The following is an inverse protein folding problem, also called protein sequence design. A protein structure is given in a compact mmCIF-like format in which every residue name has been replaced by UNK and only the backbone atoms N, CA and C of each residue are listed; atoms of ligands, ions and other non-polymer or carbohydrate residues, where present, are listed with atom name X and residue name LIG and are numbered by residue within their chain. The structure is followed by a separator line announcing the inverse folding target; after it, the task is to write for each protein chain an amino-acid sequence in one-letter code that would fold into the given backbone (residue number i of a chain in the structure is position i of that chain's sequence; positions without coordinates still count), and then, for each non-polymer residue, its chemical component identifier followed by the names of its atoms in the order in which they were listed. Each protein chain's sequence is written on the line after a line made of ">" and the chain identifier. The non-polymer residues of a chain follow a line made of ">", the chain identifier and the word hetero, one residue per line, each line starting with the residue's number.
data_IF_703769907172
#
_entry.id   IF_703769907172
#
_cell.length_a   1.000
_cell.length_b   1.000
_cell.length_c   1.000
_cell.angle_alpha   90.00
_cell.angle_beta   90.00
_cell.angle_gamma   90.00
#
_symmetry.space_group_name_H-M   'P 1'
#
loop_
_entity.id
_entity.type
_entity.pdbx_description
1 polymer ?
#
# COMPACT_ATOMS: atom_id res chain seq x y z
N UNK A 1 20.88 -23.33 -17.35
CA UNK A 1 20.07 -23.96 -16.20
C UNK A 1 19.54 -25.29 -16.40
N UNK A 2 19.65 -26.23 -15.45
CA UNK A 2 19.26 -27.60 -15.69
C UNK A 2 17.51 -27.85 -15.99
N UNK A 3 17.37 -28.62 -17.07
CA UNK A 3 15.72 -28.88 -17.73
C UNK A 3 15.18 -28.63 -16.01
N UNK A 4 15.26 -29.27 -14.97
CA UNK A 4 14.29 -29.77 -13.99
C UNK A 4 14.26 -28.10 -13.03
N UNK A 5 15.15 -27.36 -13.20
CA UNK A 5 15.17 -25.67 -12.41
C UNK A 5 14.50 -24.77 -13.49
N UNK A 6 14.61 -24.93 -15.05
CA UNK A 6 13.76 -24.58 -15.79
C UNK A 6 11.98 -24.26 -15.45
N UNK A 7 11.57 -25.71 -15.30
CA UNK A 7 10.51 -26.43 -15.40
C UNK A 7 9.76 -25.57 -14.44
N UNK A 8 10.72 -25.87 -13.40
CA UNK A 8 10.20 -25.30 -11.87
C UNK A 8 10.05 -23.49 -11.91
N UNK A 9 10.39 -23.18 -12.56
CA UNK A 9 10.39 -21.70 -12.87
C UNK A 9 9.22 -21.41 -13.43
N UNK A 10 9.25 -22.35 -14.91
CA UNK A 10 8.20 -21.98 -15.71
C UNK A 10 6.76 -22.08 -14.94
N UNK A 11 6.62 -23.29 -14.37
CA UNK A 11 5.36 -23.34 -13.13
C UNK A 11 4.77 -22.76 -12.19
N UNK A 12 6.17 -21.78 -11.86
CA UNK A 12 6.00 -20.64 -10.30
C UNK A 12 5.24 -19.64 -11.41
N UNK A 13 5.98 -19.60 -12.62
CA UNK A 13 5.37 -18.39 -13.32
C UNK A 13 4.10 -18.28 -13.89
N UNK A 14 3.79 -19.60 -14.04
CA UNK A 14 2.24 -20.06 -14.24
C UNK A 14 1.48 -19.95 -13.51
N UNK A 15 1.84 -20.39 -12.22
CA UNK A 15 0.80 -20.35 -10.52
C UNK A 15 0.73 -18.84 -10.22
N UNK A 16 1.76 -18.11 -10.58
CA UNK A 16 1.54 -16.76 -9.99
C UNK A 16 1.04 -16.10 -10.49
N UNK A 17 1.03 -16.01 -11.99
CA UNK A 17 0.09 -15.31 -13.02
C UNK A 17 -1.48 -15.81 -12.70
N UNK A 18 -1.84 -16.73 -12.56
CA UNK A 18 -3.19 -17.17 -12.41
C UNK A 18 -3.54 -16.90 -11.15
N UNK A 19 -3.23 -16.68 -10.40
CA UNK A 19 -3.25 -16.45 -8.91
C UNK A 19 -3.42 -14.98 -8.69
N UNK A 20 -2.53 -14.12 -9.67
CA UNK A 20 -2.65 -12.87 -9.23
C UNK A 20 -3.78 -12.76 -10.11
N UNK A 21 -4.33 -13.44 -11.55
CA UNK A 21 -5.19 -12.95 -11.99
C UNK A 21 -6.70 -13.09 -10.83
N UNK A 22 -6.64 -14.81 -10.32
CA UNK A 22 -7.85 -14.77 -9.75
C UNK A 22 -8.24 -13.48 -8.52
N UNK A 23 -7.15 -13.33 -7.92
CA UNK A 23 -7.28 -12.04 -6.99
C UNK A 23 -7.32 -10.66 -7.47
N UNK A 24 -7.11 -10.29 -8.48
CA UNK A 24 -7.75 -8.94 -9.57
C UNK A 24 -8.97 -9.35 -9.92
N UNK A 25 -9.78 -10.44 -10.58
CA UNK A 25 -10.74 -10.74 -10.65
C UNK A 25 -11.60 -10.48 -9.60
N UNK A 26 -11.64 -10.43 -8.06
CA UNK A 26 -12.19 -10.75 -6.79
C UNK A 26 -12.51 -8.91 -6.42
N UNK A 27 -11.55 -8.07 -6.89
CA UNK A 27 -11.60 -7.06 -6.23
C UNK A 27 -12.77 -6.09 -6.68
N UNK A 28 -13.40 -5.33 -5.92
CA UNK A 28 -14.83 -4.70 -6.44
C UNK A 28 -14.20 -3.09 -6.12
N UNK A 29 -14.96 -2.42 -7.32
CA UNK A 29 -14.35 -0.82 -7.49
C UNK A 29 -14.78 -0.21 -6.71
N UNK A 30 -15.85 -0.20 -6.07
CA UNK A 30 -16.33 1.03 -5.21
C UNK A 30 -15.51 0.56 -4.03
N UNK A 31 -15.23 -0.09 -3.52
CA UNK A 31 -13.85 0.12 -2.38
C UNK A 31 -12.70 0.55 -2.54
N UNK A 32 -12.18 0.69 -3.74
CA UNK A 32 -11.39 1.77 -4.54
C UNK A 32 -11.73 2.77 -4.35
N UNK A 33 -13.00 2.97 -4.97
CA UNK A 33 -13.86 4.16 -4.55
C UNK A 33 -13.99 5.14 -3.80
N UNK A 34 -14.61 4.39 -2.63
CA UNK A 34 -14.63 5.08 -1.15
C UNK A 34 -13.18 5.42 -0.62
N UNK A 35 -12.05 4.92 -0.90
CA UNK A 35 -10.80 4.92 -0.43
C UNK A 35 -10.22 6.58 -1.19
N UNK A 36 -10.55 6.42 -2.40
CA UNK A 36 -9.78 7.85 -3.43
C UNK A 36 -11.18 8.70 -2.78
N UNK A 37 -12.14 8.67 -2.89
CA UNK A 37 -12.95 9.60 -1.99
C UNK A 37 -12.35 10.19 -0.66
N UNK A 38 -11.79 9.32 0.29
CA UNK A 38 -11.80 9.74 1.27
C UNK A 38 -10.25 10.62 1.44
N UNK A 39 -9.38 9.46 0.78
CA UNK A 39 -7.91 10.75 0.68
C UNK A 39 -8.64 12.20 -0.42
N UNK A 40 -9.33 12.46 -1.48
CA UNK A 40 -9.24 13.59 -2.21
C UNK A 40 -9.96 14.94 -1.06
N UNK A 41 -10.91 13.77 -0.18
CA UNK A 41 -11.43 15.22 1.06
C UNK A 41 -10.50 15.53 2.07
N UNK A 42 -9.83 14.69 2.23
CA UNK A 42 -8.51 15.15 3.27
C UNK A 42 -7.95 16.09 2.19
N UNK A 43 -7.34 15.84 1.63
CA UNK A 43 -6.83 16.90 0.50
C UNK A 43 -7.38 18.43 0.58
N UNK A 44 -8.16 18.09 0.42
CA UNK A 44 -9.38 19.23 -0.10
C UNK A 44 -9.08 20.12 1.28
N UNK A 45 -9.36 19.69 2.66
CA UNK A 45 -9.43 20.28 3.77
C UNK A 45 -7.95 20.57 4.42
N UNK A 46 -6.68 20.40 3.29
CA UNK A 46 -5.21 20.69 4.22
C UNK A 46 -4.54 19.50 4.97
N UNK A 47 -5.53 18.42 4.91
CA UNK A 47 -4.80 17.22 5.67
C UNK A 47 -3.94 16.53 4.62
N UNK A 48 -3.17 15.20 5.15
CA UNK A 48 -2.45 14.76 4.46
C UNK A 48 -2.55 13.06 4.71
N UNK A 49 -1.97 12.39 3.98
CA UNK A 49 -2.15 11.11 3.58
C UNK A 49 -0.60 10.40 4.34
N UNK A 50 -1.15 9.33 5.28
CA UNK A 50 0.70 8.64 6.12
C UNK A 50 0.07 7.18 5.71
N UNK A 51 1.30 6.63 5.43
CA UNK A 51 0.92 5.36 5.50
C UNK A 51 1.62 4.61 6.14
N UNK A 52 1.25 3.34 6.65
CA UNK A 52 1.73 2.62 7.89
C UNK A 52 2.01 0.93 7.63
N UNK A 53 2.91 0.24 8.79
CA UNK A 53 2.92 -1.20 8.70
C UNK A 53 3.89 -1.57 9.38
N UNK A 54 3.88 -2.75 10.20
CA UNK A 54 4.90 -3.70 10.82
C UNK A 54 5.32 -4.73 9.79
N UNK A 55 6.72 -4.64 9.75
CA UNK A 55 7.42 -5.98 9.12
C UNK A 55 7.35 -5.47 7.77
N UNK A 56 7.12 -6.58 7.05
CA UNK A 56 7.32 -6.40 5.39
C UNK A 56 6.07 -5.59 5.06
N UNK A 57 4.42 -5.54 5.67
CA UNK A 57 3.78 -4.78 4.99
C UNK A 57 4.21 -2.68 5.64
N UNK A 58 5.36 -2.80 6.57
CA UNK A 58 5.87 -1.69 6.84
C UNK A 58 7.18 -1.12 5.24
N UNK A 59 7.63 -2.13 4.94
CA UNK A 59 8.40 -1.72 3.59
C UNK A 59 7.51 -1.58 2.62
N UNK A 60 6.18 -1.91 2.01
CA UNK A 60 5.59 -1.57 0.99
C UNK A 60 4.92 -0.75 1.64
N UNK A 61 4.47 -0.08 2.31
CA UNK A 61 3.70 1.17 3.17
C UNK A 61 4.82 1.95 2.58
N UNK A 62 6.18 1.83 3.01
CA UNK A 62 7.27 3.21 2.57
C UNK A 62 7.51 3.17 1.12
N UNK A 63 7.17 2.12 0.21
CA UNK A 63 7.03 2.12 -1.15
C UNK A 63 5.78 2.53 -1.70
N UNK A 64 4.73 1.99 -0.97
CA UNK A 64 3.36 3.44 -1.32
C UNK A 64 3.29 4.63 -1.10
N UNK A 65 3.58 4.98 -0.21
CA UNK A 65 3.71 6.69 0.37
C UNK A 65 4.80 7.28 -0.70
N UNK A 66 6.25 7.00 -1.22
CA UNK A 66 6.88 7.16 -2.19
C UNK A 66 6.03 7.33 -3.98
N UNK A 67 5.44 6.06 -3.81
CA UNK A 67 4.70 5.88 -5.05
C UNK A 67 3.96 6.67 -5.41
N UNK A 68 2.65 7.43 -4.52
CA UNK A 68 1.98 8.28 -3.93
C UNK A 68 2.20 9.46 -4.27
N UNK A 69 3.60 9.55 -3.52
CA UNK A 69 4.19 10.99 -3.70
C UNK A 69 4.45 11.31 -5.18
N UNK A 70 5.16 10.27 -5.70
CA UNK A 70 5.44 10.59 -7.28
C UNK A 70 4.52 10.75 -8.14
N UNK A 71 2.86 10.61 -8.04
CA UNK A 71 2.17 10.66 -8.60
C UNK A 71 1.08 11.77 -8.37
N UNK A 72 1.79 12.47 -7.54
CA UNK A 72 0.94 13.60 -7.67
C UNK A 72 0.26 13.94 -6.08
N UNK A 73 0.15 12.59 -5.11
CA UNK A 73 -0.12 12.78 -4.30
C UNK A 73 0.49 12.36 -3.03
N UNK A 74 0.76 13.64 -2.29
CA UNK A 74 1.30 13.79 -1.17
C UNK A 74 1.45 13.05 0.14
N UNK A 75 2.59 12.03 0.34
CA UNK A 75 2.06 10.80 1.40
C UNK A 75 3.24 10.82 2.14
N UNK A 76 3.63 10.54 3.11
CA UNK A 76 4.23 10.38 4.13
C UNK A 76 4.16 8.69 5.08
N UNK A 77 5.23 8.15 5.00
CA UNK A 77 5.62 7.02 5.75
C UNK A 77 4.95 7.02 7.24
N UNK A 78 4.39 6.79 8.17
CA UNK A 78 4.31 6.67 9.39
C UNK A 78 5.27 5.45 9.94
N UNK A 79 6.28 5.23 10.45
CA UNK A 79 6.64 3.93 11.05
C UNK A 79 5.98 3.03 12.20
N UNK A 80 5.43 2.22 11.80
CA UNK A 80 4.04 1.07 12.71
C UNK A 80 5.01 1.35 14.23
N UNK A 81 6.39 0.54 14.19
CA UNK A 81 6.73 1.11 15.89
C UNK A 81 7.04 2.27 16.57
N UNK A 82 7.30 3.09 15.98
CA UNK A 82 7.90 4.24 16.21
C UNK A 82 6.11 5.11 16.67
N UNK A 83 4.91 4.52 15.74
CA UNK A 83 4.04 5.51 16.42
C UNK A 83 3.48 5.37 17.74
N UNK A 84 4.78 3.91 18.12
CA UNK A 84 3.79 4.25 20.12
C UNK A 84 4.71 4.60 20.34
N UNK A 85 5.88 4.94 20.49
CA UNK A 85 6.78 6.06 20.70
C UNK A 85 6.68 7.81 20.28
N UNK A 86 5.93 7.88 19.72
CA UNK A 86 5.29 9.71 19.84
C UNK A 86 5.12 10.19 18.25
N UNK A 87 5.64 9.31 17.21
CA UNK A 87 5.16 9.29 15.62
C UNK A 87 3.99 9.43 15.23
N UNK A 88 3.12 9.39 16.15
CA UNK A 88 1.85 9.51 15.59
C UNK A 88 1.64 10.74 15.78
N UNK A 89 2.30 11.81 16.79
CA UNK A 89 2.55 13.07 16.58
C UNK A 89 2.62 13.65 15.45
N UNK A 90 2.80 12.82 14.23
CA UNK A 90 2.84 13.27 13.12
C UNK A 90 1.46 13.72 11.96
N UNK A 91 0.33 12.67 13.11
CA UNK A 91 -1.05 13.06 12.44
C UNK A 91 -1.62 14.13 13.05
N UNK A 92 -2.09 14.90 12.44
CA UNK A 92 -3.21 15.91 12.63
C UNK A 92 -4.45 15.65 11.64
N UNK A 93 -6.06 16.55 12.73
CA UNK A 93 -7.13 16.18 12.09
C UNK A 93 -7.36 16.51 10.68
N UNK A 94 -8.11 15.67 10.06
CA UNK A 94 -8.56 15.69 8.54
C UNK A 94 -7.61 14.72 8.05
N UNK A 95 -6.07 14.16 8.71
CA UNK A 95 -5.68 13.18 8.00
C UNK A 95 -6.03 11.99 7.35
N UNK A 96 -5.48 11.61 6.42
CA UNK A 96 -6.14 9.69 6.10
C UNK A 96 -4.55 8.87 6.39
N UNK A 97 -4.78 7.84 7.22
CA UNK A 97 -3.79 6.69 7.40
C UNK A 97 -3.96 5.95 6.69
N UNK A 98 -3.63 5.05 5.76
CA UNK A 98 -3.32 3.72 5.21
C UNK A 98 -2.80 2.95 6.09
N UNK A 99 -3.33 1.48 6.51
CA UNK A 99 -2.66 0.54 7.10
C UNK A 99 -2.63 -0.39 6.49
N UNK A 100 -1.35 -0.80 6.18
CA UNK A 100 -0.98 -2.11 5.70
C UNK A 100 -0.72 -3.26 6.25
N UNK A 101 -1.44 -4.36 5.99
CA UNK A 101 -1.44 -5.59 7.18
C UNK A 101 -0.86 -6.54 6.04
#
# INVERSE_FOLDING_TARGET
>A
MKPESRQAVAHFLTAAGRELNAFLEGLEADDYKAAVQMIRESRRGGGRVHVTGIGKPGHVAGYMASLLSSTGTPAYFLHGTEAVHGSCGQLVAGDVVICIS
#
